data_IF_281480342855
#
_entry.id   IF_281480342855
#
_cell.length_a   1.000
_cell.length_b   1.000
_cell.length_c   1.000
_cell.angle_alpha   90.00
_cell.angle_beta   90.00
_cell.angle_gamma   90.00
#
_symmetry.space_group_name_H-M   'P 1'
#
loop_
_entity.id
_entity.type
_entity.pdbx_description
1 polymer ?
#
# COMPACT_ATOMS: atom_id res chain seq x y z
N UNK A 1 18.24 0.94 -9.87
CA UNK A 1 17.64 0.67 -8.63
C UNK A 1 17.53 -1.02 -9.26
N UNK A 2 18.02 -1.62 -7.69
CA UNK A 2 17.90 -3.28 -7.87
C UNK A 2 16.53 -3.30 -6.58
N UNK A 3 16.17 -4.98 -7.40
CA UNK A 3 15.27 -5.75 -6.66
C UNK A 3 15.48 -6.22 -5.01
N UNK A 4 15.87 -6.09 -4.10
CA UNK A 4 16.48 -6.80 -2.82
C UNK A 4 15.15 -6.31 -1.49
N UNK A 5 15.05 -7.28 -0.52
CA UNK A 5 14.65 -7.25 0.18
C UNK A 5 15.61 -7.00 1.75
N UNK A 6 15.53 -6.19 2.70
CA UNK A 6 16.36 -6.09 3.60
C UNK A 6 16.62 -7.49 4.47
N UNK A 7 17.80 -7.46 4.72
CA UNK A 7 19.17 -6.74 4.94
C UNK A 7 19.79 -6.36 3.65
N UNK A 8 19.53 -7.53 2.52
CA UNK A 8 19.74 -7.81 1.29
C UNK A 8 20.08 -5.81 0.88
N UNK A 9 21.11 -5.78 0.31
CA UNK A 9 21.35 -4.86 -0.77
C UNK A 9 22.06 -4.64 -2.15
N UNK A 10 22.25 -5.60 -2.39
CA UNK A 10 22.79 -6.51 -4.22
C UNK A 10 21.44 -7.37 -4.48
N UNK A 11 21.64 -7.91 -5.20
CA UNK A 11 20.06 -8.77 -6.47
C UNK A 11 21.07 -8.67 -7.59
N UNK A 12 20.79 -9.94 -8.30
CA UNK A 12 20.81 -10.45 -9.43
C UNK A 12 20.02 -9.91 -10.92
N UNK A 13 19.35 -8.98 -10.40
CA UNK A 13 18.13 -8.54 -11.01
C UNK A 13 17.99 -6.90 -10.99
N UNK A 14 17.84 -6.36 -12.25
CA UNK A 14 17.87 -4.78 -12.06
C UNK A 14 16.44 -4.50 -11.91
N UNK A 15 16.24 -3.40 -11.56
CA UNK A 15 14.75 -3.17 -11.89
C UNK A 15 14.07 -3.63 -13.29
N UNK A 16 15.38 -2.55 -13.91
CA UNK A 16 14.58 -2.33 -16.07
C UNK A 16 14.50 -3.42 -16.67
N UNK A 17 15.76 -4.82 -15.51
CA UNK A 17 15.10 -5.87 -16.39
C UNK A 17 14.20 -6.48 -15.63
N UNK A 18 13.37 -6.27 -14.91
CA UNK A 18 12.18 -6.90 -13.96
C UNK A 18 11.35 -6.73 -15.04
N UNK A 19 11.32 -5.02 -15.36
CA UNK A 19 10.16 -4.69 -15.70
C UNK A 19 9.76 -4.48 -17.24
N UNK A 20 10.96 -5.36 -18.10
CA UNK A 20 11.08 -5.67 -19.21
C UNK A 20 10.32 -6.95 -19.20
N UNK A 21 10.62 -7.77 -17.95
CA UNK A 21 9.74 -9.23 -18.19
C UNK A 21 8.56 -8.83 -17.95
N UNK A 22 8.05 -7.86 -16.98
CA UNK A 22 6.77 -7.73 -15.96
C UNK A 22 5.21 -7.28 -17.49
N UNK A 23 6.01 -6.43 -18.09
CA UNK A 23 5.21 -6.00 -20.05
C UNK A 23 4.52 -7.61 -20.37
N UNK A 24 5.41 -8.23 -20.34
CA UNK A 24 4.96 -9.18 -21.17
C UNK A 24 3.65 -10.05 -20.00
N UNK A 25 3.60 -9.42 -18.68
CA UNK A 25 2.61 -9.89 -18.01
C UNK A 25 1.38 -10.17 -17.96
N UNK A 26 0.45 -10.75 -17.05
CA UNK A 26 -0.75 -10.17 -16.74
C UNK A 26 -1.11 -9.31 -15.51
N UNK A 27 0.27 -9.32 -14.57
CA UNK A 27 -0.05 -9.27 -13.05
C UNK A 27 0.44 -7.74 -12.95
N UNK A 28 -0.22 -7.03 -11.91
CA UNK A 28 -0.12 -5.58 -11.28
C UNK A 28 1.22 -5.75 -10.64
N UNK A 29 2.26 -4.56 -10.60
CA UNK A 29 2.95 -4.52 -10.33
C UNK A 29 3.03 -3.79 -8.72
N UNK A 30 3.68 -4.31 -7.38
CA UNK A 30 4.12 -3.11 -6.00
C UNK A 30 5.49 -2.77 -6.03
N UNK A 31 5.77 -1.99 -6.06
CA UNK A 31 7.42 -1.39 -6.10
C UNK A 31 7.40 -0.50 -4.25
N UNK A 32 7.53 -1.49 -3.72
CA UNK A 32 8.39 -1.22 -1.88
C UNK A 32 9.47 -0.70 -2.10
N UNK A 33 9.51 0.66 -1.90
CA UNK A 33 10.63 0.95 -1.23
C UNK A 33 11.40 1.46 -0.07
N UNK A 34 12.31 1.12 0.41
CA UNK A 34 13.06 1.30 1.42
C UNK A 34 14.30 2.05 1.38
N UNK A 35 14.56 2.96 0.56
CA UNK A 35 15.75 4.20 0.34
C UNK A 35 14.73 5.26 -0.89
N UNK A 36 15.15 6.65 -0.41
CA UNK A 36 14.81 7.96 -1.03
C UNK A 36 15.00 8.16 -2.43
N UNK A 37 16.68 7.79 -2.48
CA UNK A 37 17.55 7.94 -3.88
C UNK A 37 16.87 7.05 -4.81
N UNK A 38 16.15 5.63 -4.69
CA UNK A 38 16.01 4.92 -5.42
C UNK A 38 14.27 5.14 -5.97
N UNK A 39 13.49 5.79 -5.30
CA UNK A 39 12.56 6.59 -5.67
C UNK A 39 12.56 6.96 -7.06
N UNK A 40 12.66 8.50 -7.56
CA UNK A 40 13.01 8.89 -8.40
C UNK A 40 13.49 8.01 -9.65
N UNK A 41 14.56 7.73 -9.47
CA UNK A 41 15.03 6.48 -10.95
C UNK A 41 14.28 5.21 -11.09
N UNK A 42 13.56 5.14 -10.07
CA UNK A 42 12.73 3.90 -10.23
C UNK A 42 11.37 4.06 -11.31
N UNK A 43 10.89 5.28 -10.44
CA UNK A 43 9.43 6.19 -11.43
C UNK A 43 9.93 6.42 -12.82
N UNK A 44 11.23 6.94 -13.24
CA UNK A 44 11.53 7.34 -14.77
C UNK A 44 12.14 5.90 -15.47
N UNK A 45 12.11 4.85 -14.84
CA UNK A 45 12.23 3.98 -15.71
C UNK A 45 10.81 3.18 -15.84
N UNK A 46 9.79 3.25 -14.86
CA UNK A 46 8.09 3.04 -14.68
C UNK A 46 7.67 3.54 -16.15
N UNK A 47 8.39 4.64 -15.93
CA UNK A 47 7.15 5.71 -16.64
C UNK A 47 7.67 5.14 -18.66
N UNK A 48 8.64 4.94 -18.86
CA UNK A 48 9.38 4.03 -20.31
C UNK A 48 8.44 3.36 -20.41
N UNK A 49 8.22 2.29 -19.51
CA UNK A 49 7.03 1.10 -19.68
C UNK A 49 5.47 1.27 -19.40
N UNK A 50 5.43 2.63 -19.07
CA UNK A 50 3.90 2.71 -18.21
C UNK A 50 2.86 1.96 -19.73
N UNK A 51 2.90 2.99 -20.71
CA UNK A 51 2.15 2.45 -21.83
C UNK A 51 1.64 1.49 -22.19
N UNK A 52 2.74 0.37 -22.03
CA UNK A 52 2.78 -1.16 -21.95
C UNK A 52 2.20 -2.19 -21.13
N UNK A 53 2.41 -1.45 -19.57
CA UNK A 53 1.38 -1.94 -18.59
C UNK A 53 0.10 -2.05 -18.89
N UNK A 54 -0.48 -3.40 -18.71
CA UNK A 54 -2.40 -3.22 -18.74
C UNK A 54 -2.78 -3.07 -17.51
N UNK A 55 -1.82 -3.12 -16.08
CA UNK A 55 -2.55 -3.34 -15.05
C UNK A 55 -1.60 -2.44 -14.31
N UNK A 56 -2.78 -2.17 -13.10
CA UNK A 56 -2.33 -1.30 -12.27
C UNK A 56 -0.54 -1.28 -10.99
N UNK A 57 -0.06 0.37 -11.12
CA UNK A 57 0.88 -0.21 -10.41
C UNK A 57 0.75 0.72 -8.87
N UNK A 58 1.71 0.02 -8.38
CA UNK A 58 1.36 0.03 -6.41
C UNK A 58 2.57 0.81 -6.66
N UNK A 59 3.03 2.19 -5.84
CA UNK A 59 3.92 2.25 -5.03
C UNK A 59 3.64 2.75 -3.36
N UNK A 60 4.28 1.36 -2.70
CA UNK A 60 4.45 1.46 -0.95
C UNK A 60 5.76 2.50 -0.77
N UNK A 61 5.46 2.83 0.51
CA UNK A 61 6.42 3.48 0.78
C UNK A 61 6.47 4.30 2.07
N UNK A 62 7.66 3.69 3.05
CA UNK A 62 7.50 3.29 4.65
C UNK A 62 7.22 5.20 4.98
N UNK A 63 6.64 6.26 5.18
CA UNK A 63 6.78 7.55 4.70
C UNK A 63 6.15 8.63 6.11
N UNK A 64 6.00 7.08 7.24
CA UNK A 64 5.36 7.31 8.93
C UNK A 64 6.05 6.53 9.32
N UNK A 65 6.18 7.27 11.04
CA UNK A 65 7.05 6.54 11.90
C UNK A 65 5.91 5.06 12.17
N UNK A 66 6.26 4.45 12.71
CA UNK A 66 5.44 2.87 13.50
C UNK A 66 5.26 3.21 14.72
N UNK A 67 4.55 2.08 15.22
CA UNK A 67 4.03 2.17 16.61
C UNK A 67 5.06 1.90 17.77
N UNK A 68 5.78 3.14 18.78
CA UNK A 68 6.60 3.14 19.06
C UNK A 68 7.50 3.70 18.47
N UNK A 69 7.36 4.48 17.53
CA UNK A 69 7.93 5.88 17.21
C UNK A 69 9.76 5.68 16.72
N UNK A 70 10.06 4.36 15.93
CA UNK A 70 11.05 4.38 14.92
C UNK A 70 10.94 5.30 14.25
N UNK A 71 11.58 5.47 13.89
CA UNK A 71 11.67 7.34 12.88
C UNK A 71 11.51 6.73 11.42
N UNK A 72 10.38 7.70 10.72
CA UNK A 72 9.69 7.61 9.63
C UNK A 72 11.34 7.31 9.12
N UNK A 73 11.20 6.33 8.17
CA UNK A 73 12.77 5.27 7.25
C UNK A 73 12.92 7.28 5.60
N UNK A 74 11.98 7.03 5.29
CA UNK A 74 11.59 7.92 4.55
C UNK A 74 10.82 9.67 4.24
N UNK A 75 11.47 10.84 3.96
CA UNK A 75 10.57 11.80 3.61
C UNK A 75 10.14 12.18 3.14
N UNK A 76 8.40 12.02 3.74
CA UNK A 76 7.26 11.81 3.32
C UNK A 76 6.86 13.24 2.29
N UNK A 77 7.16 14.47 2.32
CA UNK A 77 7.07 15.58 1.56
C UNK A 77 7.67 15.12 0.30
N UNK A 78 9.42 14.93 0.36
CA UNK A 78 9.77 14.25 -0.80
C UNK A 78 9.81 13.24 -1.98
N UNK A 79 8.97 12.08 -0.83
CA UNK A 79 8.35 10.98 -1.84
C UNK A 79 7.21 11.34 -2.49
N UNK A 80 6.23 12.18 -1.64
CA UNK A 80 4.63 12.63 -2.20
C UNK A 80 5.32 13.61 -3.79
N UNK A 81 5.97 14.83 -3.23
CA UNK A 81 6.43 15.59 -4.30
C UNK A 81 7.09 14.97 -5.53
N UNK A 82 8.10 13.63 -5.40
CA UNK A 82 8.03 13.17 -6.53
C UNK A 82 7.31 11.66 -7.48
N UNK A 83 6.19 11.36 -6.64
CA UNK A 83 5.27 10.79 -7.24
C UNK A 83 4.28 11.44 -8.08
N UNK A 84 4.17 12.62 -7.02
CA UNK A 84 3.40 13.26 -7.97
C UNK A 84 3.52 14.16 -9.40
N UNK A 85 5.03 14.39 -9.15
CA UNK A 85 5.56 15.07 -10.58
C UNK A 85 6.25 14.04 -11.57
N UNK A 86 6.42 12.70 -11.04
CA UNK A 86 6.94 11.57 -12.39
C UNK A 86 6.03 10.52 -12.75
N UNK A 87 5.23 10.37 -11.90
CA UNK A 87 4.22 8.97 -12.21
C UNK A 87 2.59 9.40 -11.53
N UNK A 88 1.99 10.41 -12.05
CA UNK A 88 0.70 10.88 -11.63
C UNK A 88 -0.67 9.56 -12.02
N UNK A 89 -0.77 8.18 -12.23
CA UNK A 89 -1.23 7.10 -12.34
C UNK A 89 -1.08 6.36 -12.14
N UNK A 90 -0.05 6.32 -10.84
CA UNK A 90 -0.16 4.77 -9.98
C UNK A 90 -1.14 5.33 -8.57
N UNK A 91 -1.28 3.95 -8.31
CA UNK A 91 -2.10 3.98 -7.23
C UNK A 91 -0.67 4.06 -5.92
N UNK A 92 -0.88 4.72 -4.97
CA UNK A 92 -0.57 5.22 -3.23
C UNK A 92 -0.42 5.08 -2.30
N UNK A 93 0.49 3.63 -1.98
CA UNK A 93 0.33 3.12 -0.67
C UNK A 93 1.19 3.95 0.70
N UNK A 94 0.32 4.80 1.26
CA UNK A 94 1.08 5.84 2.46
C UNK A 94 1.23 4.39 3.84
N UNK A 95 2.53 4.24 4.27
CA UNK A 95 2.72 3.45 4.89
C UNK A 95 2.53 3.79 6.25
N UNK A 96 1.50 3.57 7.28
CA UNK A 96 0.97 3.62 8.49
C UNK A 96 1.30 2.35 9.26
N UNK A 97 2.32 2.41 10.11
CA UNK A 97 2.46 1.50 11.54
C UNK A 97 1.73 1.84 12.39
N UNK A 98 0.24 1.78 12.67
CA UNK A 98 0.14 2.19 14.46
C UNK A 98 -0.66 1.19 14.84
N UNK A 99 -0.68 1.39 16.58
CA UNK A 99 -1.24 0.46 17.20
C UNK A 99 -2.97 -0.25 17.16
N UNK A 100 -3.40 0.81 16.46
CA UNK A 100 -4.75 1.36 16.51
C UNK A 100 -4.97 2.32 15.60
N UNK A 101 -5.86 2.74 14.89
CA UNK A 101 -6.46 3.71 13.94
C UNK A 101 -7.23 4.83 14.78
N UNK A 102 -6.63 5.60 15.50
CA UNK A 102 -7.25 6.28 16.52
C UNK A 102 -7.52 7.50 15.45
N UNK A 103 -8.82 8.17 16.01
CA UNK A 103 -8.71 9.88 15.28
C UNK A 103 -7.40 10.55 14.95
N UNK A 104 -6.65 10.98 15.80
CA UNK A 104 -5.66 11.67 15.50
C UNK A 104 -4.72 11.35 14.21
N UNK A 105 -4.73 10.25 14.09
CA UNK A 105 -4.10 9.30 13.30
C UNK A 105 -4.95 9.28 11.93
N UNK A 106 -5.83 8.98 11.48
CA UNK A 106 -7.05 8.78 10.65
C UNK A 106 -7.08 10.57 9.95
N UNK A 107 -6.99 11.61 10.81
CA UNK A 107 -6.70 13.20 10.48
C UNK A 107 -6.22 13.08 10.07
N UNK A 108 -4.24 13.29 10.43
CA UNK A 108 -3.50 13.08 9.74
C UNK A 108 -3.08 12.61 8.61
N UNK A 109 -3.39 11.45 8.29
CA UNK A 109 -3.69 10.41 7.07
C UNK A 109 -4.26 11.06 5.57
N UNK A 110 -5.56 11.76 6.61
CA UNK A 110 -6.46 12.38 5.77
C UNK A 110 -5.60 13.52 5.34
N UNK A 111 -5.17 14.37 5.86
CA UNK A 111 -4.63 15.70 5.96
C UNK A 111 -3.47 15.51 4.95
N UNK A 112 -2.52 14.29 5.04
CA UNK A 112 -1.62 14.46 4.17
C UNK A 112 -1.81 14.03 2.58
N UNK A 113 -2.57 13.30 2.61
CA UNK A 113 -3.31 12.80 1.24
C UNK A 113 -4.37 13.16 0.72
N UNK A 114 -4.40 14.81 1.04
CA UNK A 114 -5.55 15.52 0.51
C UNK A 114 -5.53 15.89 -0.48
N UNK A 115 -4.52 16.70 -0.72
CA UNK A 115 -3.48 17.12 -2.16
C UNK A 115 -3.40 16.01 -3.16
N UNK A 116 -3.60 14.96 -2.59
CA UNK A 116 -3.23 14.29 -4.19
C UNK A 116 -4.66 13.99 -5.09
N UNK A 117 -3.61 13.57 -6.22
CA UNK A 117 -4.47 13.57 -7.35
C UNK A 117 -4.41 12.18 -7.52
N UNK A 118 -3.64 11.43 -7.20
CA UNK A 118 -3.69 10.06 -7.35
C UNK A 118 -4.70 9.42 -6.24
N UNK A 119 -5.52 8.46 -7.11
CA UNK A 119 -5.79 6.87 -5.72
C UNK A 119 -4.83 6.37 -4.98
N UNK A 120 -5.14 6.81 -3.58
CA UNK A 120 -4.54 6.49 -1.67
C UNK A 120 -5.68 5.37 -1.56
N UNK A 121 -4.22 4.04 -0.80
CA UNK A 121 -4.60 2.87 -0.21
C UNK A 121 -4.29 2.95 0.68
N UNK A 122 -4.49 3.07 1.85
CA UNK A 122 -4.12 3.19 3.32
C UNK A 122 -3.68 1.68 3.77
N UNK A 123 -3.02 1.42 3.88
CA UNK A 123 -2.80 0.23 4.48
C UNK A 123 -3.15 -0.22 5.65
N UNK A 124 -3.83 -1.22 6.27
CA UNK A 124 -4.12 -2.03 7.74
C UNK A 124 -3.66 -2.71 7.88
N UNK A 125 -3.76 -2.63 9.11
CA UNK A 125 -3.43 -4.04 10.04
C UNK A 125 -4.78 -4.82 9.90
N UNK A 126 -5.27 -6.24 9.42
CA UNK A 126 -6.46 -6.80 9.74
C UNK A 126 -6.85 -6.96 11.24
N UNK A 127 -5.82 -7.25 12.15
CA UNK A 127 -5.78 -7.34 13.73
C UNK A 127 -6.66 -6.21 14.20
N UNK A 128 -6.16 -5.17 13.72
CA UNK A 128 -6.47 -3.85 14.39
C UNK A 128 -7.61 -3.21 13.65
N UNK A 129 -8.54 -3.43 12.33
CA UNK A 129 -9.21 -3.04 12.16
C UNK A 129 -10.69 -3.17 12.61
N UNK A 130 -10.89 -4.08 13.51
CA UNK A 130 -12.42 -4.16 13.81
C UNK A 130 -12.23 -3.02 14.83
N UNK A 131 -11.30 -2.76 16.29
CA UNK A 131 -11.30 -1.91 16.89
C UNK A 131 -11.73 -0.49 16.49
N UNK A 132 -11.33 -0.08 15.65
CA UNK A 132 -10.78 1.18 14.75
C UNK A 132 -12.21 1.42 13.43
N UNK A 133 -12.82 0.44 13.26
CA UNK A 133 -13.76 0.61 12.26
C UNK A 133 -14.36 1.93 11.97
N UNK A 134 -14.95 3.17 13.31
CA UNK A 134 -15.57 4.15 12.89
C UNK A 134 -14.71 5.37 12.68
N UNK A 135 -13.14 5.21 12.95
CA UNK A 135 -12.26 5.93 12.45
C UNK A 135 -11.71 5.77 10.96
N UNK A 136 -11.54 4.62 10.77
CA UNK A 136 -11.38 4.22 9.22
C UNK A 136 -12.66 4.75 8.12
N UNK A 137 -13.85 4.17 8.64
CA UNK A 137 -14.60 4.53 7.74
C UNK A 137 -15.11 6.09 7.73
N UNK A 138 -14.80 6.77 8.59
CA UNK A 138 -14.63 8.68 8.48
C UNK A 138 -13.38 8.81 7.29
N UNK A 139 -12.40 7.72 7.50
CA UNK A 139 -11.19 8.41 6.61
C UNK A 139 -11.27 7.93 5.58
N UNK A 140 -12.34 6.64 4.74
CA UNK A 140 -12.19 6.60 3.23
C UNK A 140 -13.47 7.45 3.05
N UNK A 141 -14.45 8.14 3.61
CA UNK A 141 -15.74 9.07 3.38
C UNK A 141 -14.84 10.29 3.04
N UNK A 142 -13.60 10.21 3.42
CA UNK A 142 -13.11 12.28 3.06
C UNK A 142 -12.69 12.24 1.55
N UNK A 143 -12.68 11.56 0.75
CA UNK A 143 -12.64 11.00 -1.01
C UNK A 143 -12.70 10.07 -1.53
N UNK A 144 -13.43 10.17 -2.66
CA UNK A 144 -13.76 8.94 -3.40
C UNK A 144 -12.11 8.14 -4.04
N UNK A 145 -11.14 8.85 -3.92
CA UNK A 145 -9.92 8.40 -4.37
C UNK A 145 -9.33 7.61 -3.17
N UNK A 146 -9.75 7.37 -2.21
CA UNK A 146 -9.20 6.83 -0.69
C UNK A 146 -10.34 5.59 -0.50
N UNK A 147 -8.77 4.49 -0.13
CA UNK A 147 -9.53 3.06 -0.13
C UNK A 147 -8.08 2.33 1.26
N UNK A 148 -8.92 0.72 1.22
CA UNK A 148 -8.02 -0.18 2.45
C UNK A 148 -7.33 -0.90 1.81
N UNK A 149 -6.14 -1.35 1.91
CA UNK A 149 -5.12 -2.16 1.84
C UNK A 149 -5.02 -3.21 2.87
N UNK A 150 -6.00 -3.96 3.55
CA UNK A 150 -6.11 -4.73 4.57
C UNK A 150 -5.00 -5.65 4.87
N UNK A 151 -4.12 -5.67 5.19
CA UNK A 151 -2.49 -6.77 5.57
C UNK A 151 -2.45 -7.50 6.76
N UNK A 152 -1.65 -8.22 6.54
CA UNK A 152 -1.20 -9.19 7.97
C UNK A 152 0.13 -9.49 8.08
N UNK A 153 0.57 -9.30 9.54
CA UNK A 153 1.98 -9.52 9.83
C UNK A 153 2.14 -10.98 10.28
N UNK A 154 2.79 -11.62 10.34
CA UNK A 154 3.43 -12.86 10.61
C UNK A 154 3.03 -13.39 11.85
N UNK A 155 3.38 -12.40 12.72
CA UNK A 155 2.49 -12.20 14.46
C UNK A 155 0.96 -11.48 14.88
N UNK A 156 0.50 -11.88 13.64
CA UNK A 156 -0.98 -10.89 13.60
C UNK A 156 -1.51 -11.96 13.74
N UNK A 157 -3.27 -12.16 15.35
CA UNK A 157 -3.82 -12.74 15.12
C UNK A 157 -5.33 -12.24 15.03
N UNK A 158 -6.23 -13.03 14.17
CA UNK A 158 -6.81 -12.54 13.36
C UNK A 158 -7.48 -13.16 12.91
N UNK A 159 -9.36 -13.50 13.08
CA UNK A 159 -9.95 -14.43 12.95
C UNK A 159 -10.81 -14.43 11.06
N UNK A 160 -11.43 -15.80 10.71
CA UNK A 160 -12.25 -15.38 9.13
C UNK A 160 -13.35 -14.40 9.41
N UNK A 161 -13.96 -14.53 10.60
CA UNK A 161 -14.80 -13.61 11.11
C UNK A 161 -14.71 -11.62 10.97
N UNK A 162 -13.57 -11.86 11.37
CA UNK A 162 -12.91 -10.31 11.33
C UNK A 162 -12.90 -9.89 10.08
N UNK A 163 -12.24 -10.74 9.11
CA UNK A 163 -11.98 -10.42 7.37
C UNK A 163 -13.20 -10.03 6.97
N UNK A 164 -14.37 -11.16 7.21
CA UNK A 164 -15.78 -10.79 6.86
C UNK A 164 -16.08 -9.95 7.39
N UNK A 165 -16.40 -9.51 8.65
CA UNK A 165 -16.58 -8.04 9.40
C UNK A 165 -16.05 -6.69 8.54
N UNK A 166 -14.94 -6.97 8.13
CA UNK A 166 -14.45 -5.64 7.44
C UNK A 166 -14.96 -5.69 6.19
N UNK A 167 -15.17 -6.82 5.56
CA UNK A 167 -15.99 -7.14 4.01
C UNK A 167 -17.24 -6.27 4.23
N UNK A 168 -18.36 -6.45 5.34
CA UNK A 168 -19.37 -6.18 5.42
C UNK A 168 -19.56 -4.36 5.70
N UNK A 169 -18.92 -3.92 6.22
CA UNK A 169 -18.89 -2.63 6.74
C UNK A 169 -18.29 -1.54 5.82
N UNK A 170 -17.52 -2.05 4.64
CA UNK A 170 -16.55 -1.10 3.37
C UNK A 170 -17.56 -1.47 2.33
N UNK A 171 -16.67 -0.99 1.47
CA UNK A 171 -17.49 -1.35 -0.10
C UNK A 171 -16.02 -1.95 -0.35
N UNK A 172 -16.99 -2.95 -1.16
CA UNK A 172 -15.96 -3.97 -1.84
C UNK A 172 -15.03 -3.67 -3.14
N UNK A 173 -15.23 -2.58 -3.78
CA UNK A 173 -14.36 -2.09 -4.48
C UNK A 173 -12.83 -1.06 -4.12
N UNK A 174 -13.44 -1.07 -2.82
CA UNK A 174 -12.68 0.24 -2.21
C UNK A 174 -11.71 -0.40 -0.82
N UNK A 175 -11.83 -1.69 -1.06
CA UNK A 175 -11.06 -2.87 -0.34
C UNK A 175 -10.15 -4.31 -1.07
N UNK A 176 -8.84 -3.68 -0.89
CA UNK A 176 -7.79 -4.37 -1.15
C UNK A 176 -7.32 -5.71 0.31
N UNK A 177 -7.19 -6.54 -0.35
CA UNK A 177 -6.48 -7.46 0.84
C UNK A 177 -5.37 -8.18 0.32
N UNK A 178 -4.19 -8.56 1.42
CA UNK A 178 -2.94 -8.54 1.26
C UNK A 178 -2.52 -9.73 2.53
N UNK A 179 -3.07 -10.87 1.93
CA UNK A 179 -3.35 -11.86 3.11
C UNK A 179 -2.41 -13.03 3.20
N UNK A 180 -1.72 -13.77 4.16
CA UNK A 180 -0.88 -14.93 3.95
C UNK A 180 -1.91 -15.98 3.71
N UNK A 181 -1.22 -17.48 3.13
CA UNK A 181 -2.03 -17.95 3.41
C UNK A 181 -1.44 -19.17 4.89
N UNK A 182 -2.55 -19.45 5.19
CA UNK A 182 -4.06 -20.58 4.55
C UNK A 182 -4.91 -19.44 4.88
N UNK A 183 -5.31 -18.41 5.54
CA UNK A 183 -6.09 -17.88 5.68
C UNK A 183 -6.87 -17.08 4.69
N UNK A 184 -6.03 -16.73 3.38
CA UNK A 184 -6.61 -16.25 2.22
C UNK A 184 -7.54 -17.00 1.51
N UNK A 185 -7.09 -18.53 1.36
CA UNK A 185 -7.95 -20.02 0.77
C UNK A 185 -9.26 -19.06 1.61
N UNK A 186 -8.98 -19.24 3.17
CA UNK A 186 -10.49 -19.63 3.73
C UNK A 186 -11.71 -18.63 2.95
N UNK A 187 -10.73 -17.56 3.36
CA UNK A 187 -11.67 -16.38 3.03
C UNK A 187 -11.94 -16.12 1.77
N UNK A 188 -11.43 -16.63 0.84
CA UNK A 188 -11.93 -16.29 -1.00
C UNK A 188 -13.08 -17.38 -0.97
N UNK A 189 -12.33 -18.70 -0.45
CA UNK A 189 -14.15 -19.78 -0.26
C UNK A 189 -15.19 -19.15 0.63
N UNK A 190 -15.08 -18.67 1.68
CA UNK A 190 -16.34 -18.06 2.25
C UNK A 190 -16.74 -16.99 1.57
N UNK A 191 -15.93 -16.04 0.40
CA UNK A 191 -16.96 -14.74 0.06
C UNK A 191 -17.35 -15.69 -1.47
N UNK A 192 -17.23 -16.98 -2.18
CA UNK A 192 -17.69 -17.63 -3.10
C UNK A 192 -16.05 -17.00 -4.17
N UNK A 193 -15.51 -16.78 -4.12
CA UNK A 193 -14.28 -16.70 -5.10
C UNK A 193 -13.08 -17.98 -5.29
#
# INVERSE_FOLDING_TARGET
>A
PILAHPPDTDSDITLQEWLAQMVNTNKGIKLDFKSLDAVRPSLELLGQVEQQLRRPVWINGDILPGPGGSRAVLDAQGILGTITSTFPDGIFIPVFFPAGYEWAMVQEMSQMCRSLSQPVTFPVRAALVPQSLPELRWLIQQSDKYSLTVWTGKEDIYSLEDLLHIRENFDKSRVYYDIFEPQNSEFKKAIGI
#
